data_IF_032331834993
#
_entry.id   IF_032331834993
#
_cell.length_a   1.000
_cell.length_b   1.000
_cell.length_c   1.000
_cell.angle_alpha   90.00
_cell.angle_beta   90.00
_cell.angle_gamma   90.00
#
_symmetry.space_group_name_H-M   'P 1'
#
loop_
_entity.id
_entity.type
_entity.pdbx_description
1 polymer ?
#
# COMPACT_ATOMS: atom_id res chain seq x y z
N UNK A 1 16.99 5.89 5.66
CA UNK A 1 15.98 5.18 5.00
C UNK A 1 16.18 6.16 3.53
N UNK A 2 15.97 5.03 2.47
CA UNK A 2 16.37 6.26 1.41
C UNK A 2 14.84 6.80 1.36
N UNK A 3 14.39 7.74 0.32
CA UNK A 3 13.38 8.42 -0.13
C UNK A 3 12.37 7.83 -0.65
N UNK A 4 11.32 8.02 -1.04
CA UNK A 4 10.38 7.20 -2.22
C UNK A 4 10.48 8.14 -2.81
N UNK A 5 10.92 7.43 -4.42
CA UNK A 5 10.61 8.79 -5.75
C UNK A 5 9.87 8.02 -6.28
N UNK A 6 8.48 8.37 -6.35
CA UNK A 6 7.35 7.75 -6.58
C UNK A 6 6.67 9.06 -7.75
N UNK A 7 6.78 8.84 -9.21
CA UNK A 7 6.10 10.29 -9.88
C UNK A 7 4.25 10.14 -9.76
N UNK A 8 3.81 9.54 -8.71
CA UNK A 8 2.30 9.76 -8.30
C UNK A 8 1.88 10.41 -6.97
N UNK A 9 0.67 10.81 -6.90
CA UNK A 9 0.61 11.55 -5.80
C UNK A 9 0.41 10.23 -4.67
N UNK A 10 0.98 10.81 -3.17
CA UNK A 10 0.59 9.32 -2.11
C UNK A 10 -0.16 10.12 -0.97
N UNK A 11 -0.85 9.38 -0.26
CA UNK A 11 -1.27 9.94 1.30
C UNK A 11 -1.10 8.82 2.39
N UNK A 12 -1.07 9.14 3.70
CA UNK A 12 -0.62 8.39 4.33
C UNK A 12 -1.96 7.94 5.39
N UNK A 13 -2.21 7.16 5.86
CA UNK A 13 -3.27 6.70 6.70
C UNK A 13 -4.75 7.15 5.85
N UNK A 14 -5.13 6.82 4.83
CA UNK A 14 -6.03 7.26 3.73
C UNK A 14 -7.03 6.46 4.23
N UNK A 15 -8.42 6.99 4.14
CA UNK A 15 -9.45 6.25 4.92
C UNK A 15 -9.90 5.99 3.39
N UNK A 16 -10.93 4.59 3.31
CA UNK A 16 -11.21 4.13 1.98
C UNK A 16 -12.73 3.63 2.66
N UNK A 17 -13.52 3.95 2.00
CA UNK A 17 -15.03 2.93 2.39
C UNK A 17 -15.47 2.03 1.61
N UNK A 18 -15.92 0.94 2.18
CA UNK A 18 -15.97 0.01 1.72
C UNK A 18 -17.16 -0.44 2.00
N UNK A 19 -17.90 -1.77 1.11
CA UNK A 19 -19.24 -1.91 1.76
C UNK A 19 -19.39 -2.50 3.11
N UNK A 20 -18.74 -2.58 4.46
CA UNK A 20 -18.51 -2.99 5.57
C UNK A 20 -18.16 -1.71 6.64
N UNK A 21 -18.02 -0.75 5.37
CA UNK A 21 -17.32 0.45 6.74
C UNK A 21 -15.93 0.65 5.88
N UNK A 22 -15.38 1.72 6.81
CA UNK A 22 -14.34 1.70 6.24
C UNK A 22 -13.06 1.53 7.25
N UNK A 23 -11.99 1.70 6.20
CA UNK A 23 -10.72 0.98 6.34
C UNK A 23 -9.38 1.85 6.19
N UNK A 24 -8.51 2.44 6.61
CA UNK A 24 -7.21 3.48 6.78
C UNK A 24 -5.96 2.60 5.71
N UNK A 25 -5.34 3.18 4.98
CA UNK A 25 -4.03 2.48 4.42
C UNK A 25 -3.33 2.90 4.84
N UNK A 26 -2.24 2.52 4.99
CA UNK A 26 -1.11 3.22 6.49
C UNK A 26 -0.35 3.87 4.97
N UNK A 27 0.13 3.74 3.56
CA UNK A 27 0.58 3.98 2.68
C UNK A 27 -0.15 3.71 1.24
N UNK A 28 -1.33 4.85 0.55
CA UNK A 28 -2.12 4.81 -0.78
C UNK A 28 -1.46 5.86 -1.56
N UNK A 29 -1.69 5.09 -2.81
CA UNK A 29 -1.59 6.03 -3.99
C UNK A 29 -2.83 5.88 -4.48
N UNK A 30 -3.84 6.83 -4.62
CA UNK A 30 -4.88 6.63 -4.76
C UNK A 30 -5.69 6.94 -6.25
N UNK A 31 -4.13 7.48 -7.13
CA UNK A 31 -4.85 6.98 -8.39
C UNK A 31 -4.45 5.86 -9.02
N UNK A 32 -3.74 5.14 -8.36
CA UNK A 32 -3.21 4.01 -9.02
C UNK A 32 -4.07 2.51 -7.85
N UNK A 33 -4.67 2.99 -6.96
CA UNK A 33 -5.60 2.29 -6.18
C UNK A 33 -4.76 1.38 -6.06
N UNK A 34 -3.47 1.46 -4.91
CA UNK A 34 -2.47 0.60 -4.80
C UNK A 34 -2.03 0.65 -3.70
N UNK A 35 -2.36 0.61 -2.35
CA UNK A 35 -2.24 0.81 -1.41
C UNK A 35 -0.96 -0.18 -0.38
N UNK A 36 -0.16 0.04 0.28
CA UNK A 36 0.57 -0.39 1.53
C UNK A 36 0.53 -1.00 3.07
N UNK A 37 0.24 -1.77 3.55
CA UNK A 37 0.47 -2.26 4.36
C UNK A 37 1.73 -2.44 5.53
N UNK A 38 2.21 -2.18 6.41
CA UNK A 38 3.12 -2.61 7.16
C UNK A 38 2.24 -3.35 8.22
N UNK A 39 2.82 -5.04 8.34
CA UNK A 39 2.18 -5.62 9.73
C UNK A 39 3.37 -5.43 10.90
N UNK A 40 2.42 -5.07 11.65
CA UNK A 40 3.03 -5.10 13.15
C UNK A 40 3.86 -6.86 13.29
N UNK A 41 4.73 -6.18 14.73
CA UNK A 41 4.78 -7.07 15.27
C UNK A 41 3.93 -7.83 16.09
N UNK A 42 3.66 -9.07 15.03
CA UNK A 42 2.09 -9.65 16.12
C UNK A 42 2.43 -10.88 16.23
N UNK A 43 3.11 -10.83 17.36
CA UNK A 43 3.68 -11.94 18.43
C UNK A 43 2.19 -12.95 18.93
N UNK A 44 1.13 -12.14 18.65
CA UNK A 44 -0.19 -12.78 19.17
C UNK A 44 -1.00 -12.54 17.62
N UNK A 45 -0.45 -12.93 16.48
CA UNK A 45 -1.24 -12.66 15.30
C UNK A 45 -1.67 -14.39 15.48
N UNK A 46 -2.67 -13.95 15.67
CA UNK A 46 -3.49 -15.34 16.75
C UNK A 46 -5.03 -15.50 15.16
N UNK A 47 -5.06 -16.41 14.66
CA UNK A 47 -5.81 -17.13 13.77
C UNK A 47 -6.71 -15.95 13.55
N UNK A 48 -7.48 -15.37 14.23
CA UNK A 48 -8.54 -14.31 14.21
C UNK A 48 -8.39 -13.41 13.52
N UNK A 49 -6.82 -12.54 14.03
CA UNK A 49 -6.45 -11.31 13.54
C UNK A 49 -5.95 -11.27 11.99
N UNK A 50 -5.62 -12.91 11.97
CA UNK A 50 -5.05 -13.07 10.15
C UNK A 50 -6.30 -12.98 9.35
N UNK A 51 -7.17 -13.49 10.00
CA UNK A 51 -8.33 -14.14 8.91
C UNK A 51 -9.39 -12.75 9.01
N UNK A 52 -9.09 -11.61 9.63
CA UNK A 52 -9.69 -10.27 9.75
C UNK A 52 -9.20 -9.54 8.57
N UNK A 53 -7.74 -9.57 8.70
CA UNK A 53 -7.02 -9.03 7.68
C UNK A 53 -7.30 -9.51 6.35
N UNK A 54 -7.24 -10.73 6.16
CA UNK A 54 -7.72 -11.64 5.06
C UNK A 54 -9.23 -10.71 4.27
N UNK A 55 -10.32 -10.74 4.84
CA UNK A 55 -11.35 -9.99 4.96
C UNK A 55 -11.18 -8.98 4.65
N UNK A 56 -10.41 -8.11 5.23
CA UNK A 56 -10.38 -6.32 5.25
C UNK A 56 -9.85 -6.28 3.92
N UNK A 57 -8.77 -7.40 3.13
CA UNK A 57 -8.34 -6.98 1.95
C UNK A 57 -9.10 -7.43 0.93
N UNK A 58 -9.93 -8.37 0.93
CA UNK A 58 -10.88 -8.71 0.35
C UNK A 58 -12.08 -7.58 -0.09
N UNK A 59 -12.46 -6.88 1.16
CA UNK A 59 -13.40 -6.01 1.03
C UNK A 59 -12.64 -4.81 0.24
N UNK A 60 -11.27 -4.34 0.60
CA UNK A 60 -10.78 -3.31 -0.11
C UNK A 60 -10.34 -3.65 -1.54
N UNK A 61 -10.33 -5.31 -2.16
CA UNK A 61 -10.28 -5.36 -3.59
C UNK A 61 -11.37 -5.24 -3.97
N UNK A 62 -12.87 -5.23 -3.36
CA UNK A 62 -14.46 -4.97 -3.88
C UNK A 62 -14.64 -3.81 -4.42
N UNK A 63 -13.65 -2.87 -3.69
CA UNK A 63 -13.55 -1.48 -3.94
C UNK A 63 -12.45 -1.30 -5.31
N UNK A 64 -12.01 -2.50 -5.51
CA UNK A 64 -10.40 -1.99 -6.56
C UNK A 64 -9.51 -1.69 -5.87
N UNK A 65 -9.27 -1.77 -5.01
CA UNK A 65 -7.69 -1.16 -3.97
C UNK A 65 -6.79 -2.88 -3.87
N UNK A 66 -5.99 -2.53 -4.52
CA UNK A 66 -5.02 -3.62 -4.40
C UNK A 66 -3.97 -3.20 -3.40
N UNK A 67 -3.86 -4.39 -2.32
CA UNK A 67 -2.48 -4.01 -0.67
C UNK A 67 -2.02 -4.70 -1.06
N UNK A 68 -0.87 -4.26 -0.54
CA UNK A 68 0.65 -5.09 -0.79
C UNK A 68 0.71 -5.28 0.85
N UNK A 69 0.84 -5.74 1.64
CA UNK A 69 1.85 -5.98 2.68
C UNK A 69 3.45 -6.16 3.10
N UNK A 70 3.40 -5.78 3.96
CA UNK A 70 5.38 -6.02 4.62
C UNK A 70 5.68 -6.22 5.71
N UNK A 71 6.57 -6.98 5.95
CA UNK A 71 6.56 -7.32 7.81
C UNK A 71 7.39 -5.98 7.88
N UNK A 72 7.18 -5.58 8.94
CA UNK A 72 7.41 -4.57 9.73
C UNK A 72 9.15 -4.58 10.21
N UNK A 73 9.61 -5.66 10.35
CA UNK A 73 10.83 -5.97 10.41
C UNK A 73 11.66 -6.24 8.91
N UNK A 74 10.83 -6.15 8.06
CA UNK A 74 11.73 -5.77 6.71
C UNK A 74 11.93 -4.24 6.49
N UNK A 75 10.53 -3.66 7.11
CA UNK A 75 10.67 -2.20 6.55
C UNK A 75 11.71 -1.65 7.75
N UNK A 76 12.12 -1.88 9.01
CA UNK A 76 13.07 -1.85 9.54
C UNK A 76 14.38 -2.27 8.89
N UNK A 77 15.03 -3.40 8.59
CA UNK A 77 16.18 -4.06 8.56
C UNK A 77 16.66 -3.29 6.91
N UNK A 78 15.10 -4.05 6.31
CA UNK A 78 15.78 -3.59 4.63
C UNK A 78 15.19 -2.51 3.89
N UNK A 79 15.19 -0.98 4.74
CA UNK A 79 13.97 -0.27 4.02
C UNK A 79 14.11 -0.19 3.02
N UNK A 80 15.69 0.20 1.91
CA UNK A 80 16.13 0.32 0.58
C UNK A 80 15.14 -0.64 -0.16
N UNK A 81 15.20 -2.17 0.30
CA UNK A 81 14.69 -3.56 -0.76
C UNK A 81 13.07 -2.79 -0.70
N UNK A 82 12.26 -2.84 0.39
CA UNK A 82 11.07 -1.96 0.53
C UNK A 82 10.85 -0.72 -0.38
N UNK A 83 11.72 0.23 -0.79
CA UNK A 83 11.29 1.45 -1.07
C UNK A 83 11.57 1.03 -2.65
N UNK A 84 12.30 0.25 -3.11
CA UNK A 84 12.39 -0.01 -4.45
C UNK A 84 11.06 -1.05 -4.86
N UNK A 85 10.74 -2.53 -4.16
CA UNK A 85 9.65 -3.00 -4.60
C UNK A 85 8.26 -2.06 -4.41
N UNK A 86 7.99 -0.79 -4.04
CA UNK A 86 7.20 -0.13 -3.56
C UNK A 86 7.18 0.52 -5.02
N UNK A 87 8.25 1.16 -5.43
CA UNK A 87 8.31 1.65 -6.71
C UNK A 87 7.97 0.78 -7.99
N UNK A 88 8.40 -0.22 -7.73
CA UNK A 88 8.07 -1.41 -8.92
C UNK A 88 6.40 -1.76 -8.87
N UNK A 89 6.01 -2.08 -8.00
CA UNK A 89 5.09 -1.88 -7.80
C UNK A 89 3.80 -1.00 -8.11
N UNK A 90 4.36 0.11 -8.02
CA UNK A 90 3.73 1.48 -8.36
C UNK A 90 3.54 1.34 -10.20
N UNK A 91 5.44 1.19 -11.15
CA UNK A 91 5.35 1.46 -12.00
C UNK A 91 4.34 0.17 -12.57
N UNK A 92 3.82 -1.28 -11.93
CA UNK A 92 4.01 -1.88 -12.71
C UNK A 92 2.19 -2.05 -12.37
N UNK A 93 1.52 -1.38 -11.67
CA UNK A 93 -0.13 -0.85 -11.76
C UNK A 93 -0.02 -0.12 -11.96
N UNK A 94 0.19 0.75 -12.32
CA UNK A 94 -0.04 2.26 -13.72
C UNK A 94 0.02 1.56 -14.99
N UNK A 95 0.82 0.49 -14.76
CA UNK A 95 1.21 -0.12 -16.63
C UNK A 95 -0.65 -0.99 -17.17
N UNK A 96 -0.43 -1.90 -16.04
CA UNK A 96 -1.93 -2.61 -15.85
C UNK A 96 -3.34 -1.73 -16.20
N UNK A 97 -3.05 -0.49 -15.37
CA UNK A 97 -4.23 0.40 -15.28
C UNK A 97 -4.54 1.33 -16.30
N UNK A 98 -3.22 1.08 -17.28
CA UNK A 98 -3.00 2.44 -18.62
C UNK A 98 -2.81 3.64 -17.93
N UNK A 99 -2.19 3.91 -16.66
CA UNK A 99 -2.46 4.84 -16.27
C UNK A 99 -0.92 5.41 -16.43
N UNK A 100 -0.69 7.53 -16.01
CA UNK A 100 0.68 7.99 -16.49
C UNK A 100 1.01 8.91 -15.37
N UNK A 101 2.74 8.65 -15.37
CA UNK A 101 2.66 9.62 -13.76
C UNK A 101 2.22 10.64 -14.08
N UNK A 102 2.33 11.76 -13.10
CA UNK A 102 1.33 12.97 -12.94
C UNK A 102 2.91 13.91 -13.71
N UNK A 103 2.83 14.75 -14.55
CA UNK A 103 3.52 15.75 -15.41
C UNK A 103 4.12 16.52 -13.73
N UNK A 104 5.40 16.37 -13.72
CA UNK A 104 6.09 17.11 -12.49
C UNK A 104 5.83 16.65 -11.29
N UNK A 105 5.84 15.31 -11.25
CA UNK A 105 5.35 14.68 -9.74
C UNK A 105 6.73 13.87 -9.73
N UNK A 106 7.73 13.84 -10.14
CA UNK A 106 9.04 13.11 -9.56
C UNK A 106 9.14 12.52 -8.44
N UNK A 107 8.82 13.37 -7.20
CA UNK A 107 9.36 12.37 -6.22
C UNK A 107 7.64 12.98 -5.06
N UNK A 108 7.71 12.13 -4.02
CA UNK A 108 6.64 12.82 -3.00
C UNK A 108 7.69 13.58 -1.98
N UNK A 109 7.03 14.68 -1.30
CA UNK A 109 7.87 14.93 -0.53
C UNK A 109 9.11 16.02 -0.77
#
# INVERSE_FOLDING_TARGET
MRALHLPWRYETNLRVETGVGAFFIDLALPELQLGFEVDGYSYHSDKESFEEDRWRDAELALVRWHISRFAANAVECQPDRVGWTIERLAARRATLLGRRPLRGARRAG
#
